data_IF_037912401417
#
_entry.id   IF_037912401417
#
_cell.length_a   1.000
_cell.length_b   1.000
_cell.length_c   1.000
_cell.angle_alpha   90.00
_cell.angle_beta   90.00
_cell.angle_gamma   90.00
#
_symmetry.space_group_name_H-M   'P 1'
#
loop_
_entity.id
_entity.type
_entity.pdbx_description
1 polymer ?
#
# COMPACT_ATOMS: atom_id res chain seq x y z
N UNK A 1 3.85 -13.24 17.14
CA UNK A 1 3.53 -13.20 15.22
C UNK A 1 2.33 -12.09 15.28
N UNK A 2 2.77 -10.72 15.31
CA UNK A 2 1.57 -9.80 14.90
C UNK A 2 1.26 -9.29 13.52
N UNK A 3 -0.29 -9.53 12.98
CA UNK A 3 -0.39 -8.65 11.71
C UNK A 3 -0.83 -7.39 11.47
N UNK A 4 0.01 -6.80 11.18
CA UNK A 4 -1.13 -4.96 11.04
C UNK A 4 -1.73 -5.04 9.40
N UNK A 5 -2.84 -4.55 9.15
CA UNK A 5 -3.27 -4.36 7.90
C UNK A 5 -3.16 -2.79 7.35
N UNK A 6 -2.79 -2.72 5.87
CA UNK A 6 -2.73 -1.32 5.50
C UNK A 6 -3.59 -0.28 5.65
N UNK A 7 -3.50 0.83 6.15
CA UNK A 7 -4.72 1.89 6.19
C UNK A 7 -4.97 2.09 4.43
N UNK A 8 -6.30 1.86 3.99
CA UNK A 8 -6.69 2.08 2.75
C UNK A 8 -6.91 3.33 2.57
N UNK A 9 -6.52 4.00 1.46
CA UNK A 9 -7.43 5.55 1.16
C UNK A 9 -8.34 5.54 0.62
N UNK A 10 -9.78 5.48 1.64
CA UNK A 10 -11.14 5.74 1.38
C UNK A 10 -11.64 6.08 -0.23
N UNK A 11 -10.66 7.07 -0.91
CA UNK A 11 -10.71 7.88 -2.27
C UNK A 11 -10.56 6.85 -3.42
N UNK A 12 -9.90 6.09 -3.14
CA UNK A 12 -8.85 5.43 -4.19
C UNK A 12 -10.21 4.07 -4.77
N UNK A 13 -11.07 3.68 -3.33
CA UNK A 13 -12.08 1.96 -3.59
C UNK A 13 -12.93 2.81 -4.65
N UNK A 14 -14.06 4.34 -4.30
CA UNK A 14 -15.01 4.71 -4.69
C UNK A 14 -14.66 5.50 -5.97
N UNK A 15 -13.29 5.68 -6.47
CA UNK A 15 -12.45 5.30 -7.89
C UNK A 15 -12.74 4.51 -8.76
N UNK A 16 -11.87 3.83 -8.15
CA UNK A 16 -11.80 2.52 -9.05
C UNK A 16 -13.32 1.47 -9.03
N UNK A 17 -14.24 1.39 -8.38
CA UNK A 17 -15.32 1.21 -8.89
C UNK A 17 -16.49 1.83 -9.40
N UNK A 18 -15.74 3.53 -9.73
CA UNK A 18 -16.43 4.04 -10.57
C UNK A 18 -16.20 3.96 -12.11
N UNK A 19 -14.48 3.61 -12.54
CA UNK A 19 -13.90 3.25 -13.63
C UNK A 19 -14.85 1.89 -13.71
N UNK A 20 -14.60 0.72 -12.96
CA UNK A 20 -15.41 -0.39 -13.46
C UNK A 20 -16.54 -0.22 -14.15
N UNK A 21 -17.71 0.76 -13.04
CA UNK A 21 -18.97 1.06 -13.22
C UNK A 21 -19.00 1.79 -14.16
N UNK A 22 -17.91 2.31 -15.31
CA UNK A 22 -18.04 3.87 -16.71
C UNK A 22 -17.87 2.97 -17.11
N UNK A 23 -16.93 1.57 -17.05
CA UNK A 23 -16.66 1.21 -18.42
C UNK A 23 -17.83 0.02 -18.90
N UNK A 24 -18.38 -0.32 -17.58
CA UNK A 24 -19.08 -1.70 -18.27
C UNK A 24 -20.86 -0.82 -18.47
N UNK A 25 -21.06 0.11 -17.94
CA UNK A 25 -22.21 0.81 -18.52
C UNK A 25 -21.76 1.40 -19.71
N UNK A 26 -20.84 1.40 -20.26
CA UNK A 26 -20.36 2.09 -21.26
C UNK A 26 -20.73 0.74 -22.64
N UNK A 27 -20.91 -0.05 -21.87
CA UNK A 27 -20.87 -0.95 -22.74
C UNK A 27 -22.42 -1.87 -23.03
N UNK A 28 -23.37 -1.19 -21.99
CA UNK A 28 -24.60 -1.78 -22.29
C UNK A 28 -25.26 0.19 -22.83
N UNK A 29 -25.12 1.40 -22.53
CA UNK A 29 -25.47 2.47 -23.22
C UNK A 29 -24.94 3.17 -24.63
N UNK A 30 -25.35 1.94 -25.42
CA UNK A 30 -24.48 1.91 -26.57
C UNK A 30 -25.56 2.64 -27.52
N UNK A 31 -25.60 3.71 -27.57
CA UNK A 31 -26.69 4.81 -28.78
C UNK A 31 -25.57 4.84 -30.22
N UNK A 32 -24.65 5.14 -30.28
CA UNK A 32 -23.86 5.02 -31.59
C UNK A 32 -22.43 4.48 -32.20
N UNK A 33 -22.26 4.41 -33.34
CA UNK A 33 -21.15 3.77 -33.85
C UNK A 33 -19.69 3.71 -33.24
N UNK A 34 -19.79 4.17 -32.42
CA UNK A 34 -18.46 4.25 -31.82
C UNK A 34 -18.42 3.30 -30.33
N UNK A 35 -18.44 1.92 -30.37
CA UNK A 35 -18.30 1.10 -29.66
C UNK A 35 -16.56 0.92 -28.76
N UNK A 36 -16.42 1.17 -27.51
CA UNK A 36 -14.95 1.32 -27.28
C UNK A 36 -14.66 -0.56 -27.43
N UNK A 37 -13.50 -0.84 -28.04
CA UNK A 37 -13.32 -2.38 -28.65
C UNK A 37 -13.44 -3.01 -27.27
N UNK A 38 -14.12 -4.32 -27.45
CA UNK A 38 -14.07 -5.24 -26.03
C UNK A 38 -12.83 -5.47 -25.47
N UNK A 39 -11.84 -5.59 -26.21
CA UNK A 39 -10.25 -5.54 -25.70
C UNK A 39 -10.16 -4.88 -24.29
N UNK A 40 -10.12 -3.39 -24.76
CA UNK A 40 -10.15 -2.40 -24.22
C UNK A 40 -11.05 -2.49 -22.72
N UNK A 41 -11.99 -2.81 -22.78
CA UNK A 41 -13.21 -3.32 -22.00
C UNK A 41 -12.73 -4.08 -20.86
N UNK A 42 -12.10 -5.34 -21.73
CA UNK A 42 -11.94 -6.38 -21.03
C UNK A 42 -10.24 -5.85 -20.04
N UNK A 43 -9.53 -5.05 -20.90
CA UNK A 43 -8.34 -4.87 -20.34
C UNK A 43 -8.22 -4.39 -19.02
N UNK A 44 -9.24 -2.83 -19.17
CA UNK A 44 -9.44 -1.73 -18.20
C UNK A 44 -10.30 -2.77 -16.52
N UNK A 45 -10.91 -3.59 -17.04
CA UNK A 45 -11.58 -4.42 -16.07
C UNK A 45 -10.77 -5.04 -15.09
N UNK A 46 -9.85 -6.10 -15.81
CA UNK A 46 -8.43 -6.81 -15.19
C UNK A 46 -7.53 -5.84 -14.15
N UNK A 47 -7.32 -4.30 -14.60
CA UNK A 47 -6.21 -3.86 -14.36
C UNK A 47 -7.24 -3.35 -13.14
N UNK A 48 -8.45 -2.48 -12.99
CA UNK A 48 -8.79 -2.68 -12.09
C UNK A 48 -8.62 -3.81 -11.08
N UNK A 49 -9.13 -4.56 -11.36
CA UNK A 49 -9.65 -5.93 -10.66
C UNK A 49 -7.98 -6.32 -9.47
N UNK A 50 -6.97 -5.44 -10.15
CA UNK A 50 -5.84 -6.21 -9.88
C UNK A 50 -5.22 -5.52 -8.70
N UNK A 51 -5.56 -3.64 -9.61
CA UNK A 51 -4.91 -3.07 -8.60
C UNK A 51 -6.18 -3.14 -7.26
N UNK A 52 -7.14 -3.27 -7.28
CA UNK A 52 -8.13 -4.04 -6.38
C UNK A 52 -7.79 -5.36 -5.23
N UNK A 53 -6.86 -5.67 -5.74
CA UNK A 53 -6.61 -7.01 -5.32
C UNK A 53 -5.57 -6.44 -4.46
N UNK A 54 -4.33 -6.14 -5.11
CA UNK A 54 -3.37 -5.58 -4.77
C UNK A 54 -3.39 -4.95 -3.26
N UNK A 55 -4.68 -3.91 -3.18
CA UNK A 55 -5.05 -3.47 -2.24
C UNK A 55 -5.58 -3.81 -1.27
N UNK A 56 -6.59 -4.80 -1.07
CA UNK A 56 -6.85 -5.57 -0.42
C UNK A 56 -5.83 -6.84 0.44
N UNK A 57 -4.46 -6.88 -0.59
CA UNK A 57 -3.86 -8.21 0.20
C UNK A 57 -2.42 -7.41 0.46
N UNK A 58 -2.58 -6.01 0.89
CA UNK A 58 -1.44 -5.08 1.94
C UNK A 58 -1.80 -5.85 3.17
N UNK A 59 -0.38 -5.91 4.00
CA UNK A 59 -0.06 -6.24 5.14
C UNK A 59 0.92 -6.20 5.67
N UNK A 60 1.22 -5.91 7.04
CA UNK A 60 2.79 -6.37 7.50
C UNK A 60 2.33 -6.78 8.80
N UNK A 61 3.57 -7.88 8.29
CA UNK A 61 3.57 -9.16 9.44
C UNK A 61 4.95 -8.62 10.83
N UNK A 62 4.94 -8.33 11.92
CA UNK A 62 6.09 -8.78 12.29
C UNK A 62 6.53 -10.14 13.51
N UNK A 63 7.68 -10.32 12.80
CA UNK A 63 7.75 -11.85 12.69
C UNK A 63 9.10 -12.15 13.50
N UNK A 64 9.67 -12.72 14.90
CA UNK A 64 10.50 -12.62 15.54
C UNK A 64 11.26 -11.00 15.32
N UNK A 65 12.61 -10.74 14.80
CA UNK A 65 13.03 -9.73 14.27
C UNK A 65 13.30 -9.26 13.19
N UNK A 66 11.94 -9.41 12.05
CA UNK A 66 11.82 -9.33 10.89
C UNK A 66 10.39 -8.34 10.82
N UNK A 67 10.40 -7.29 9.91
CA UNK A 67 9.12 -7.39 9.55
C UNK A 67 8.75 -7.42 8.15
N UNK A 68 7.98 -8.45 7.89
CA UNK A 68 7.38 -8.63 6.52
C UNK A 68 6.03 -8.00 6.10
N UNK A 69 6.67 -7.79 5.04
CA UNK A 69 5.31 -6.66 4.06
C UNK A 69 5.20 -7.21 2.88
N UNK A 70 3.80 -6.98 2.16
CA UNK A 70 3.17 -8.06 1.44
C UNK A 70 2.32 -7.12 1.18
N UNK A 71 2.06 -6.67 -0.65
CA UNK A 71 1.17 -5.72 -0.81
C UNK A 71 1.00 -6.05 -2.80
N UNK A 72 0.21 -7.13 -2.52
CA UNK A 72 -0.05 -8.34 -3.62
C UNK A 72 1.03 -8.79 -4.23
N UNK A 73 1.76 -8.73 -5.35
CA UNK A 73 2.87 -9.80 -5.87
C UNK A 73 4.36 -9.21 -4.61
N UNK A 74 4.05 -7.98 -4.84
CA UNK A 74 5.63 -7.02 -4.00
C UNK A 74 5.20 -7.75 -2.55
N UNK A 75 6.31 -8.38 -2.17
CA UNK A 75 6.50 -8.45 -0.90
C UNK A 75 7.58 -9.04 -0.78
N UNK A 76 8.31 -8.68 0.62
CA UNK A 76 9.69 -8.47 1.15
C UNK A 76 9.89 -8.77 2.58
N UNK A 77 11.01 -8.70 3.16
CA UNK A 77 11.66 -8.61 4.51
C UNK A 77 12.59 -7.68 5.07
N UNK A 78 12.73 -6.98 5.63
CA UNK A 78 13.17 -6.07 6.96
C UNK A 78 13.64 -6.35 7.72
N UNK A 79 14.78 -5.90 8.38
CA UNK A 79 15.69 -6.67 9.59
C UNK A 79 15.25 -5.30 10.61
N UNK A 80 13.90 -5.57 11.78
CA UNK A 80 14.09 -4.46 12.45
C UNK A 80 15.07 -3.97 13.08
N UNK A 81 16.00 -4.67 13.43
CA UNK A 81 17.76 -4.05 14.29
C UNK A 81 18.57 -3.12 13.33
N UNK A 82 18.07 -3.45 11.84
CA UNK A 82 18.75 -2.47 10.56
C UNK A 82 17.88 -1.50 10.83
N UNK A 83 16.88 -0.91 11.38
CA UNK A 83 15.99 0.00 11.12
C UNK A 83 16.59 1.25 12.29
N UNK A 84 17.06 2.68 11.33
CA UNK A 84 17.53 3.18 12.20
C UNK A 84 16.57 4.73 12.47
N UNK A 85 15.45 4.82 11.33
CA UNK A 85 14.58 5.84 11.34
C UNK A 85 13.28 5.34 11.57
N UNK A 86 12.29 6.04 11.69
CA UNK A 86 10.98 6.32 11.65
C UNK A 86 10.44 7.38 11.54
N UNK A 87 10.40 8.25 10.31
CA UNK A 87 9.15 9.25 10.19
C UNK A 87 8.23 9.21 10.13
N UNK A 88 6.70 10.51 10.70
CA UNK A 88 5.65 10.21 9.86
C UNK A 88 5.69 10.94 9.13
N UNK A 89 4.70 10.32 7.79
CA UNK A 89 4.56 11.01 7.08
C UNK A 89 3.20 11.51 6.41
N UNK A 90 2.60 12.58 6.26
CA UNK A 90 1.90 13.12 6.26
C UNK A 90 1.06 13.50 4.62
N UNK A 91 2.40 13.63 3.51
CA UNK A 91 2.27 13.65 2.68
C UNK A 91 2.47 12.69 1.21
N UNK A 92 0.90 12.83 0.49
CA UNK A 92 0.56 11.95 -0.68
C UNK A 92 1.53 11.74 -1.58
N UNK A 93 2.70 12.74 -1.62
CA UNK A 93 4.09 12.37 -2.48
C UNK A 93 5.63 12.01 -1.93
N UNK A 94 5.98 10.75 -1.93
CA UNK A 94 6.53 10.33 -0.89
C UNK A 94 7.78 10.26 -1.78
N UNK A 95 8.99 10.15 -1.67
CA UNK A 95 10.04 9.92 -2.44
C UNK A 95 10.78 8.60 -2.53
N UNK A 96 10.38 8.13 -1.52
CA UNK A 96 10.92 6.38 -1.24
C UNK A 96 10.60 5.62 -2.60
N UNK A 97 11.72 5.12 -2.93
CA UNK A 97 11.48 3.77 -4.44
C UNK A 97 10.76 3.06 -3.77
N UNK A 98 10.61 2.34 -2.60
CA UNK A 98 9.45 0.79 -2.30
C UNK A 98 8.68 1.50 -1.24
N UNK A 99 7.02 1.52 -1.81
CA UNK A 99 5.97 2.02 -1.89
C UNK A 99 4.98 0.94 -1.49
N UNK A 100 5.22 -0.42 -0.92
CA UNK A 100 3.77 -1.24 -0.36
C UNK A 100 2.72 -0.47 0.17
N UNK A 101 2.56 0.46 -0.32
CA UNK A 101 1.36 1.21 1.04
C UNK A 101 0.44 1.97 -0.20
N UNK A 102 -0.79 2.41 -0.08
CA UNK A 102 -1.51 3.23 -0.80
C UNK A 102 -2.60 4.33 0.00
N UNK A 103 -1.78 4.27 1.28
CA UNK A 103 -2.40 5.38 2.11
C UNK A 103 -1.78 6.64 2.11
N UNK A 104 -2.36 7.43 2.21
CA UNK A 104 -1.89 9.48 2.08
C UNK A 104 -1.16 9.30 3.74
N UNK A 105 -1.45 8.76 4.58
CA UNK A 105 -0.50 8.68 6.07
C UNK A 105 0.07 7.85 6.31
N UNK A 106 1.59 7.48 6.33
CA UNK A 106 2.44 6.88 6.47
C UNK A 106 3.34 6.77 7.53
N UNK A 107 4.33 5.50 7.24
CA UNK A 107 5.52 5.76 7.72
C UNK A 107 6.59 5.23 7.03
N UNK A 108 7.61 6.22 6.59
CA UNK A 108 8.78 6.25 6.32
C UNK A 108 9.87 5.13 7.51
N UNK A 109 10.25 3.96 7.15
CA UNK A 109 11.09 3.32 7.76
C UNK A 109 12.55 3.44 7.13
N UNK A 110 13.48 3.80 7.31
CA UNK A 110 14.70 4.27 6.95
C UNK A 110 15.58 2.91 7.57
N UNK A 111 16.25 1.75 7.11
CA UNK A 111 16.79 1.09 7.43
C UNK A 111 18.20 0.73 6.54
N UNK A 112 18.95 -0.10 6.74
CA UNK A 112 20.23 -0.37 6.20
C UNK A 112 21.06 1.05 6.19
N UNK A 113 22.19 1.03 5.11
CA UNK A 113 22.65 2.93 5.02
C UNK A 113 21.69 3.60 4.68
N UNK A 114 21.02 3.53 3.49
CA UNK A 114 20.19 4.39 2.35
C UNK A 114 18.83 4.28 1.88
N UNK A 115 18.69 3.28 2.40
CA UNK A 115 17.44 2.04 2.01
C UNK A 115 16.19 2.56 2.84
N UNK A 116 15.01 3.03 2.10
CA UNK A 116 13.55 3.64 2.74
C UNK A 116 12.73 3.15 2.24
N UNK A 117 11.60 2.61 3.16
CA UNK A 117 10.57 1.78 3.07
C UNK A 117 9.09 2.77 3.30
N UNK A 118 8.07 2.97 2.47
CA UNK A 118 6.99 3.58 2.86
C UNK A 118 5.83 2.61 3.16
N UNK A 119 5.33 2.72 4.68
CA UNK A 119 4.17 1.21 4.60
C UNK A 119 3.63 2.61 5.45
N UNK A 120 1.69 1.99 5.45
CA UNK A 120 0.65 2.82 5.97
C UNK A 120 -0.14 1.83 6.40
N UNK A 121 0.61 1.13 8.23
CA UNK A 121 -0.48 0.50 9.07
C UNK A 121 -1.44 1.31 10.07
N UNK A 122 -2.72 0.32 9.66
CA UNK A 122 -3.77 1.16 10.04
C UNK A 122 -3.45 1.90 11.82
N UNK A 123 -3.18 1.06 12.37
CA UNK A 123 -2.67 1.20 13.78
C UNK A 123 -1.00 1.83 13.68
N UNK A 124 -0.38 3.21 13.91
CA UNK A 124 0.52 3.35 13.41
C UNK A 124 0.93 3.37 15.26
N UNK A 125 0.73 3.80 16.20
CA UNK A 125 0.82 4.14 17.53
C UNK A 125 1.13 2.29 17.76
N UNK A 126 0.57 1.82 17.69
CA UNK A 126 0.90 0.35 17.91
C UNK A 126 2.08 -0.32 17.54
N UNK A 127 1.89 -0.49 16.25
CA UNK A 127 3.05 -0.82 15.13
C UNK A 127 4.23 -0.30 15.74
N UNK A 128 4.60 1.11 15.36
CA UNK A 128 5.73 1.35 16.47
C UNK A 128 6.31 1.20 17.73
N UNK A 129 5.01 0.82 18.66
CA UNK A 129 5.39 -0.28 19.56
C UNK A 129 6.29 -1.45 19.61
N UNK A 130 5.62 -1.69 18.90
CA UNK A 130 6.08 -3.59 18.39
C UNK A 130 7.46 -3.33 17.99
N UNK A 131 7.79 -2.32 17.21
CA UNK A 131 8.78 -2.48 16.49
C UNK A 131 9.97 -1.36 18.01
N UNK A 132 9.78 -0.87 18.34
CA UNK A 132 10.75 -0.12 19.74
C UNK A 132 10.78 -1.29 20.64
N UNK A 133 10.00 -2.27 20.85
CA UNK A 133 10.29 -3.54 21.79
C UNK A 133 11.01 -4.46 21.62
N UNK A 134 11.63 -4.57 19.92
CA UNK A 134 12.59 -5.63 19.00
C UNK A 134 13.67 -4.68 19.19
N UNK A 135 13.85 -2.84 18.75
CA UNK A 135 14.58 -2.81 18.41
C UNK A 135 14.40 -0.84 19.00
N UNK A 136 15.31 -1.15 20.55
CA UNK A 136 14.89 0.86 21.18
C UNK A 136 15.81 1.64 20.65
N UNK A 137 16.36 1.57 19.92
CA UNK A 137 17.47 2.90 19.70
C UNK A 137 16.79 3.04 18.00
N UNK A 138 15.65 2.55 17.63
CA UNK A 138 14.79 3.70 16.25
C UNK A 138 14.67 5.04 16.54
N UNK A 139 15.01 5.78 15.92
CA UNK A 139 15.03 7.32 16.41
C UNK A 139 13.30 7.88 15.61
N UNK A 140 12.71 8.19 16.18
CA UNK A 140 11.15 8.63 15.86
C UNK A 140 10.95 9.99 15.39
N UNK A 141 10.79 10.61 14.44
CA UNK A 141 10.93 11.76 14.06
C UNK A 141 9.15 11.85 13.60
N UNK A 142 8.54 13.03 14.16
CA UNK A 142 7.08 13.48 14.15
C UNK A 142 6.94 13.91 12.76
#
# INVERSE_FOLDING_TARGET
>A
MKTFRSSINYFLVPFLVMIVFGTVASFFVNTNDEKMPLAVTIFLVLISGFILWMLLDTKYQIKDTFLHYSCGPIRGKIDILQIHKIENVKTWYVSSILKPALGSYGLTLTYNKFDDIYISPKHKSEFIGELLKINPNIQIIA
#
